data_IF_202539027952
#
_entry.id   IF_202539027952
#
_cell.length_a   1.000
_cell.length_b   1.000
_cell.length_c   1.000
_cell.angle_alpha   90.00
_cell.angle_beta   90.00
_cell.angle_gamma   90.00
#
_symmetry.space_group_name_H-M   'P 1'
#
loop_
_entity.id
_entity.type
_entity.pdbx_description
1 polymer ?
#
# COMPACT_ATOMS: atom_id res chain seq x y z
N UNK A 1 -7.79 -9.83 -12.24
CA UNK A 1 -6.80 -10.35 -11.18
C UNK A 1 -6.96 -9.56 -9.99
N UNK A 2 -7.10 -10.25 -8.97
CA UNK A 2 -6.88 -9.49 -7.91
C UNK A 2 -5.67 -9.21 -7.11
N UNK A 3 -5.23 -8.02 -6.43
CA UNK A 3 -3.84 -8.13 -6.14
C UNK A 3 -3.88 -7.15 -4.14
N UNK A 4 -3.73 -8.60 -3.49
CA UNK A 4 -3.06 -7.57 -2.55
C UNK A 4 -1.53 -7.81 -1.64
N UNK A 5 -1.16 -6.39 -1.42
CA UNK A 5 -0.02 -6.34 -0.92
C UNK A 5 0.43 -6.19 0.86
N UNK A 6 0.29 -6.72 1.25
CA UNK A 6 0.83 -6.23 3.20
C UNK A 6 2.25 -5.72 3.14
N UNK A 7 2.44 -4.85 3.84
CA UNK A 7 3.20 -4.35 4.45
C UNK A 7 3.74 -3.74 5.91
N UNK A 8 4.81 -3.52 6.52
CA UNK A 8 4.85 -2.72 7.46
C UNK A 8 4.57 -1.78 7.68
N UNK A 9 4.93 -0.86 6.48
CA UNK A 9 5.41 0.55 6.45
C UNK A 9 4.35 1.25 5.35
N UNK A 10 3.71 2.20 5.59
CA UNK A 10 2.55 2.97 4.23
C UNK A 10 3.86 3.24 2.91
N UNK A 11 5.03 4.09 2.98
CA UNK A 11 5.57 4.29 1.92
C UNK A 11 6.97 4.77 2.74
N UNK A 12 7.72 4.19 3.70
CA UNK A 12 9.14 4.46 4.03
C UNK A 12 10.07 3.00 4.05
N UNK A 13 11.11 3.57 3.42
CA UNK A 13 11.74 2.64 2.87
C UNK A 13 11.69 1.57 1.69
N UNK A 14 12.87 0.61 1.02
CA UNK A 14 12.53 0.16 -0.38
C UNK A 14 11.46 0.03 -0.94
N UNK A 15 11.33 -1.57 0.16
CA UNK A 15 10.40 -2.38 0.02
C UNK A 15 8.63 -1.88 0.02
N UNK A 16 8.59 -0.36 1.29
CA UNK A 16 6.90 -0.19 1.23
C UNK A 16 7.33 0.57 -0.21
N UNK A 17 8.12 1.65 -0.96
CA UNK A 17 7.94 2.40 -2.00
C UNK A 17 7.61 1.24 -2.96
N UNK A 18 8.43 0.26 -3.31
CA UNK A 18 8.41 -0.62 -4.46
C UNK A 18 6.41 -1.24 -4.20
N UNK A 19 5.95 -1.54 -3.05
CA UNK A 19 4.43 -2.03 -2.96
C UNK A 19 3.41 -0.82 -2.91
N UNK A 20 3.84 0.24 -3.07
CA UNK A 20 2.75 1.24 -2.76
C UNK A 20 3.07 1.65 -5.11
N UNK A 21 4.48 1.47 -4.97
CA UNK A 21 4.60 2.24 -6.95
C UNK A 21 3.58 0.87 -7.78
N UNK A 22 3.90 -0.83 -7.32
CA UNK A 22 2.68 -1.64 -7.92
C UNK A 22 1.73 -1.70 -7.72
N UNK A 23 1.18 -1.18 -6.63
CA UNK A 23 -0.55 -0.67 -6.23
C UNK A 23 -1.17 0.44 -6.94
N UNK A 24 0.04 1.30 -6.81
CA UNK A 24 -0.41 2.28 -8.01
C UNK A 24 -0.55 2.17 -9.32
N UNK A 25 0.26 1.46 -9.90
CA UNK A 25 0.53 0.79 -11.55
C UNK A 25 -0.73 0.07 -11.93
N UNK A 26 -1.07 -0.83 -11.05
CA UNK A 26 -1.95 -1.19 -11.14
C UNK A 26 -3.59 -0.81 -10.67
N UNK A 27 -3.75 -0.05 -10.27
CA UNK A 27 -4.73 0.27 -10.21
C UNK A 27 -4.93 1.66 -11.72
N UNK A 28 -3.94 1.73 -12.16
CA UNK A 28 -3.74 2.62 -13.21
C UNK A 28 -4.12 1.54 -14.66
N UNK A 29 -3.72 0.51 -14.51
CA UNK A 29 -4.07 -0.52 -15.37
C UNK A 29 -5.98 -0.91 -14.94
N UNK A 30 -6.69 -0.87 -14.60
CA UNK A 30 -8.00 -1.55 -14.17
C UNK A 30 -7.54 -2.17 -13.12
N UNK A 31 -6.79 -2.98 -12.68
CA UNK A 31 -6.80 -3.88 -11.95
C UNK A 31 -6.90 -3.86 -10.55
N UNK A 32 -8.02 -4.68 -9.74
CA UNK A 32 -8.38 -4.24 -8.31
C UNK A 32 -6.92 -4.49 -7.74
N UNK A 33 -6.54 -3.56 -6.76
CA UNK A 33 -5.51 -4.13 -5.90
C UNK A 33 -5.46 -3.12 -4.78
N UNK A 34 -5.04 -4.09 -3.59
CA UNK A 34 -5.44 -3.87 -2.30
C UNK A 34 -4.02 -3.48 -1.56
N UNK A 35 -3.88 -2.48 -0.73
CA UNK A 35 -2.49 -2.04 -0.41
C UNK A 35 -2.99 -2.06 1.24
N UNK A 36 -2.28 -2.81 2.65
CA UNK A 36 -2.72 -2.66 3.70
C UNK A 36 -1.05 -2.76 4.64
N UNK A 37 -1.01 -1.93 5.52
CA UNK A 37 -0.17 -1.66 6.37
C UNK A 37 0.16 -1.51 7.98
N UNK A 38 0.98 -1.70 8.41
CA UNK A 38 1.03 -1.82 9.90
C UNK A 38 1.42 -0.56 10.44
N UNK A 39 2.08 0.18 10.03
CA UNK A 39 2.79 1.51 10.40
C UNK A 39 2.53 2.65 9.39
N UNK A 40 2.03 3.83 9.59
CA UNK A 40 1.94 5.19 8.95
C UNK A 40 3.53 5.76 8.74
N UNK A 41 4.14 7.07 8.37
CA UNK A 41 4.80 7.82 8.30
C UNK A 41 5.23 8.24 9.75
N UNK A 42 6.27 7.81 9.76
CA UNK A 42 7.37 7.66 11.20
C UNK A 42 7.16 7.14 12.12
N UNK A 43 6.45 5.79 11.40
CA UNK A 43 6.00 4.57 12.71
C UNK A 43 5.15 4.37 13.55
N UNK A 44 4.05 5.60 13.14
CA UNK A 44 2.88 5.55 13.57
C UNK A 44 2.25 4.51 13.74
N UNK A 45 1.54 4.04 14.66
CA UNK A 45 0.52 2.86 14.42
C UNK A 45 -0.46 3.06 13.24
N UNK A 46 -0.91 2.68 12.47
CA UNK A 46 -1.88 2.66 11.45
C UNK A 46 -2.81 2.49 11.65
N UNK A 47 -3.95 2.98 12.23
CA UNK A 47 -4.90 2.28 12.93
C UNK A 47 -6.06 1.73 12.11
N UNK A 48 -5.99 1.50 10.81
CA UNK A 48 -6.91 0.84 9.96
C UNK A 48 -5.92 0.76 8.82
N UNK A 49 -6.36 -0.60 7.88
CA UNK A 49 -6.62 -0.34 6.60
C UNK A 49 -7.02 0.44 5.78
N UNK A 50 -5.90 1.20 5.45
CA UNK A 50 -6.14 2.46 4.19
C UNK A 50 -6.24 2.02 3.39
N UNK A 51 -7.42 1.77 2.57
CA UNK A 51 -7.95 1.91 1.62
C UNK A 51 -7.28 2.99 0.88
N UNK A 52 -6.27 3.25 -0.31
CA UNK A 52 -6.26 4.25 -0.83
C UNK A 52 -7.34 4.19 -1.71
N UNK A 53 -8.18 4.93 -1.76
CA UNK A 53 -8.75 5.50 -2.51
C UNK A 53 -8.73 7.05 -3.16
N UNK A 54 -8.47 6.81 -4.59
CA UNK A 54 -8.47 8.37 -5.44
C UNK A 54 -9.09 8.44 -4.97
#
# INVERSE_FOLDING_TARGET
MNILQFNVRLAEGGAAGVALDLHLRALQKGLTSHFVYGYGKGGKKASATATIRM
#
